data_IF_803237160393
#
_entry.id   IF_803237160393
#
_cell.length_a   1.000
_cell.length_b   1.000
_cell.length_c   1.000
_cell.angle_alpha   90.00
_cell.angle_beta   90.00
_cell.angle_gamma   90.00
#
_symmetry.space_group_name_H-M   'P 1'
#
loop_
_entity.id
_entity.type
_entity.pdbx_description
1 polymer ?
#
# COMPACT_ATOMS: atom_id res chain seq x y z
N UNK A 1 47.48 -48.21 10.49
CA UNK A 1 45.97 -48.09 10.83
C UNK A 1 45.59 -47.03 11.79
N UNK A 2 46.19 -46.53 13.13
CA UNK A 2 45.96 -45.60 14.13
C UNK A 2 45.77 -44.04 13.45
N UNK A 3 47.13 -44.05 12.10
CA UNK A 3 47.00 -42.57 11.86
C UNK A 3 46.18 -42.27 10.63
N UNK A 4 45.09 -43.25 10.23
CA UNK A 4 43.94 -43.19 9.32
C UNK A 4 43.19 -42.76 10.06
N UNK A 5 42.70 -43.01 10.96
CA UNK A 5 41.68 -43.07 12.06
C UNK A 5 41.84 -41.98 13.01
N UNK A 6 42.99 -41.38 13.30
CA UNK A 6 43.31 -39.90 13.38
C UNK A 6 43.19 -38.80 13.17
N UNK A 7 43.24 -38.66 11.56
CA UNK A 7 42.94 -37.86 10.68
C UNK A 7 41.45 -38.02 10.50
N UNK A 8 41.00 -39.37 9.99
CA UNK A 8 39.20 -39.26 10.01
C UNK A 8 38.73 -38.75 11.49
N UNK A 9 38.99 -38.63 12.43
CA UNK A 9 38.76 -38.04 13.71
C UNK A 9 38.66 -36.60 13.58
N UNK A 10 39.93 -36.04 13.20
CA UNK A 10 40.51 -34.48 12.77
C UNK A 10 39.53 -33.96 11.64
N UNK A 11 39.53 -34.87 10.36
CA UNK A 11 38.46 -34.18 8.99
C UNK A 11 37.27 -33.63 9.70
N UNK A 12 36.56 -35.22 10.88
CA UNK A 12 34.95 -34.95 11.35
C UNK A 12 34.86 -33.54 12.35
N UNK A 13 36.21 -33.84 12.92
CA UNK A 13 36.12 -32.52 14.03
C UNK A 13 36.06 -31.17 13.27
N UNK A 14 36.82 -30.79 12.64
CA UNK A 14 36.90 -29.64 11.85
C UNK A 14 35.50 -29.58 10.84
N UNK A 15 34.71 -30.19 10.10
CA UNK A 15 33.86 -30.08 10.09
C UNK A 15 32.77 -29.70 10.88
N UNK A 16 32.53 -30.55 11.95
CA UNK A 16 31.45 -30.34 12.92
C UNK A 16 31.63 -29.27 13.19
N UNK A 17 33.02 -28.61 13.58
CA UNK A 17 33.29 -27.10 14.68
C UNK A 17 32.45 -25.88 13.17
N UNK A 18 32.88 -26.27 12.23
CA UNK A 18 32.59 -25.39 10.89
C UNK A 18 31.67 -25.16 10.77
N UNK A 19 30.40 -26.37 10.84
CA UNK A 19 28.70 -26.57 11.19
C UNK A 19 28.61 -25.82 12.35
N UNK A 20 28.92 -26.27 13.15
CA UNK A 20 28.36 -25.48 14.54
C UNK A 20 28.88 -23.82 14.20
N UNK A 21 29.88 -23.22 13.89
CA UNK A 21 29.66 -21.98 13.60
C UNK A 21 29.34 -21.25 12.39
N UNK A 22 28.31 -21.88 11.46
CA UNK A 22 27.56 -21.68 10.24
C UNK A 22 26.21 -21.38 10.93
N UNK A 23 26.04 -22.99 11.67
CA UNK A 23 24.99 -22.67 12.77
C UNK A 23 24.45 -21.54 13.64
N UNK A 24 25.73 -21.29 14.54
CA UNK A 24 25.48 -20.33 15.40
C UNK A 24 25.48 -18.61 14.99
N UNK A 25 26.40 -18.38 13.73
CA UNK A 25 26.59 -17.65 12.59
C UNK A 25 25.04 -17.29 12.42
N UNK A 26 24.41 -18.46 11.99
CA UNK A 26 22.78 -18.11 11.31
C UNK A 26 22.19 -17.58 12.13
N UNK A 27 22.11 -18.39 13.50
CA UNK A 27 20.97 -18.04 14.38
C UNK A 27 21.12 -16.44 14.71
N UNK A 28 22.47 -16.07 14.88
CA UNK A 28 22.79 -14.31 15.49
C UNK A 28 22.46 -13.75 14.68
N UNK A 29 22.35 -13.61 13.04
CA UNK A 29 21.91 -13.58 11.95
C UNK A 29 20.57 -12.60 11.91
N UNK A 30 19.79 -14.37 11.97
CA UNK A 30 18.05 -14.05 12.03
C UNK A 30 17.88 -13.65 13.22
N UNK A 31 18.70 -13.12 14.33
CA UNK A 31 17.65 -12.52 15.44
C UNK A 31 18.14 -11.34 15.68
N UNK A 32 19.09 -10.48 15.06
CA UNK A 32 19.76 -8.93 14.88
C UNK A 32 19.01 -7.99 15.07
N UNK A 33 17.90 -8.32 14.33
CA UNK A 33 16.75 -7.00 13.80
C UNK A 33 15.31 -7.21 14.27
N UNK A 34 14.92 -6.57 14.89
CA UNK A 34 13.28 -6.20 15.32
C UNK A 34 12.26 -5.76 14.33
N UNK A 35 11.66 -6.75 13.79
CA UNK A 35 10.17 -6.52 13.05
C UNK A 35 9.22 -5.47 13.73
N UNK A 36 8.54 -4.48 12.82
CA UNK A 36 7.88 -3.39 13.19
C UNK A 36 6.85 -4.03 13.83
N UNK A 37 6.44 -3.47 14.97
CA UNK A 37 4.98 -4.11 15.38
C UNK A 37 3.99 -3.68 15.34
N UNK A 38 3.33 -4.22 14.64
CA UNK A 38 1.83 -4.15 14.05
C UNK A 38 1.05 -3.30 15.69
N UNK A 39 -0.56 -2.45 15.04
CA UNK A 39 -0.71 -1.23 16.38
C UNK A 39 -1.60 -2.55 17.16
N UNK A 40 -2.18 -2.25 18.35
CA UNK A 40 -2.39 -3.30 19.29
C UNK A 40 -3.81 -3.77 18.97
N UNK A 41 -4.73 -2.63 18.04
CA UNK A 41 -6.16 -2.85 17.37
C UNK A 41 -5.88 -2.80 16.16
N UNK A 42 -5.15 -3.75 15.30
CA UNK A 42 -4.63 -3.82 13.98
C UNK A 42 -6.63 -3.97 13.10
N UNK A 43 -6.25 -3.02 12.10
CA UNK A 43 -7.32 -3.07 11.54
C UNK A 43 -6.69 -4.28 10.23
N UNK A 44 -5.70 -4.68 9.97
CA UNK A 44 -4.74 -5.56 9.00
C UNK A 44 -5.76 -6.61 8.98
N UNK A 45 -5.81 -7.43 9.77
CA UNK A 45 -6.48 -8.76 10.21
C UNK A 45 -7.91 -8.78 9.66
N UNK A 46 -8.97 -8.34 10.26
CA UNK A 46 -10.42 -8.47 9.92
C UNK A 46 -10.25 -7.60 8.01
N UNK A 47 -9.48 -7.11 8.35
CA UNK A 47 -9.79 -6.17 7.03
C UNK A 47 -9.32 -7.86 5.93
N UNK A 48 -8.06 -8.54 6.15
CA UNK A 48 -8.11 -9.77 5.30
C UNK A 48 -9.12 -10.57 5.41
N UNK A 49 -9.47 -10.45 6.07
CA UNK A 49 -10.92 -11.82 6.88
C UNK A 49 -12.01 -10.81 5.66
N UNK A 50 -12.68 -10.21 5.20
CA UNK A 50 -13.27 -9.20 4.58
C UNK A 50 -12.79 -9.75 2.73
N UNK A 51 -11.98 -9.42 3.00
CA UNK A 51 -11.02 -9.81 1.54
C UNK A 51 -11.51 -10.91 0.75
N UNK A 52 -11.12 -11.89 1.63
CA UNK A 52 -11.36 -13.96 1.32
C UNK A 52 -12.99 -13.63 1.17
N UNK A 53 -14.01 -13.00 1.73
CA UNK A 53 -15.34 -13.27 1.45
C UNK A 53 -15.95 -12.57 0.31
N UNK A 54 -15.03 -11.66 -0.39
CA UNK A 54 -15.16 -11.18 -1.62
C UNK A 54 -16.04 -11.68 -2.20
N UNK A 55 -16.55 -11.67 -3.16
CA UNK A 55 -17.18 -12.10 -4.40
C UNK A 55 -16.66 -11.54 -5.58
N UNK A 56 -15.83 -12.00 -6.23
CA UNK A 56 -15.62 -11.71 -7.64
C UNK A 56 -16.51 -11.88 -8.59
N UNK A 57 -16.12 -10.93 -9.48
CA UNK A 57 -16.91 -10.63 -10.72
C UNK A 57 -16.70 -11.38 -11.86
N UNK A 58 -18.03 -12.30 -12.56
CA UNK A 58 -17.17 -13.74 -13.38
C UNK A 58 -16.90 -13.08 -14.65
N UNK A 59 -16.48 -12.21 -15.31
CA UNK A 59 -15.95 -11.47 -16.47
C UNK A 59 -15.85 -10.06 -15.59
N UNK A 60 -14.80 -9.18 -17.07
CA UNK A 60 -13.99 -7.95 -16.54
C UNK A 60 -14.92 -6.96 -16.48
N UNK A 61 -14.31 -6.11 -15.00
CA UNK A 61 -15.20 -4.88 -14.46
C UNK A 61 -16.05 -4.04 -15.88
N UNK A 62 -15.26 -4.00 -16.80
CA UNK A 62 -15.73 -3.15 -18.13
C UNK A 62 -16.96 -3.57 -18.71
N UNK A 63 -16.89 -5.08 -19.00
CA UNK A 63 -18.04 -6.11 -19.54
C UNK A 63 -19.60 -5.97 -18.65
N UNK A 64 -19.40 -5.65 -17.11
CA UNK A 64 -20.42 -5.94 -16.33
C UNK A 64 -20.95 -5.05 -16.89
N UNK A 65 -22.50 -6.18 -17.32
CA UNK A 65 -23.59 -5.49 -17.16
C UNK A 65 -24.42 -4.40 -16.01
N UNK A 66 -24.92 -3.42 -16.28
CA UNK A 66 -25.98 -2.57 -15.15
C UNK A 66 -26.30 -3.67 -14.09
N UNK A 67 -27.05 -4.54 -14.22
CA UNK A 67 -27.91 -5.37 -13.61
C UNK A 67 -26.78 -6.57 -12.74
N UNK A 68 -25.57 -6.73 -13.27
CA UNK A 68 -24.71 -7.29 -12.94
C UNK A 68 -23.90 -6.71 -12.04
N UNK A 69 -23.50 -5.75 -12.25
CA UNK A 69 -23.06 -4.75 -11.14
C UNK A 69 -23.62 -4.53 -9.77
N UNK A 70 -24.80 -4.29 -10.06
CA UNK A 70 -25.96 -3.61 -9.07
C UNK A 70 -26.18 -5.25 -8.23
N UNK A 71 -26.43 -6.98 -8.45
CA UNK A 71 -26.63 -7.49 -8.02
C UNK A 71 -25.57 -7.97 -7.04
N UNK A 72 -23.86 -7.64 -8.05
CA UNK A 72 -23.11 -8.01 -7.36
C UNK A 72 -22.25 -7.38 -6.65
N UNK A 73 -22.46 -5.97 -6.79
CA UNK A 73 -22.59 -4.79 -5.11
C UNK A 73 -23.15 -4.81 -4.37
N UNK A 74 -24.47 -5.55 -4.22
CA UNK A 74 -25.34 -6.10 -3.27
C UNK A 74 -24.81 -7.42 -2.26
N UNK A 75 -24.41 -8.41 -2.90
CA UNK A 75 -24.12 -9.43 -2.43
C UNK A 75 -22.56 -9.19 -1.59
N UNK A 76 -22.39 -7.90 -2.05
CA UNK A 76 -21.09 -7.76 -1.48
C UNK A 76 -21.13 -6.51 -0.11
N UNK A 77 -22.30 -5.81 -0.11
CA UNK A 77 -22.26 -5.13 0.50
C UNK A 77 -21.66 -5.36 2.34
N UNK A 78 -22.29 -6.60 2.71
CA UNK A 78 -21.69 -7.00 3.99
C UNK A 78 -20.35 -6.75 4.20
N UNK A 79 -19.60 -7.27 3.76
CA UNK A 79 -18.07 -7.46 3.57
C UNK A 79 -17.70 -6.07 3.26
N UNK A 80 -18.21 -5.29 2.46
CA UNK A 80 -17.68 -3.91 1.95
C UNK A 80 -17.61 -3.12 2.78
N UNK A 81 -18.96 -3.70 3.88
CA UNK A 81 -18.97 -2.25 5.12
C UNK A 81 -18.07 -3.35 6.65
N UNK A 82 -17.66 -4.41 6.72
CA UNK A 82 -17.19 -4.34 7.44
C UNK A 82 -15.29 -4.44 6.92
N UNK A 83 -14.88 -4.14 5.91
CA UNK A 83 -13.82 -3.65 5.13
C UNK A 83 -13.71 -2.32 5.50
N UNK A 84 -14.53 -1.32 5.34
CA UNK A 84 -14.75 0.02 5.52
C UNK A 84 -14.05 0.70 6.99
N UNK A 85 -14.86 -0.51 7.75
CA UNK A 85 -15.09 -0.25 9.14
C UNK A 85 -13.41 -1.12 9.99
N UNK A 86 -12.72 -1.71 9.06
CA UNK A 86 -11.78 -2.27 9.24
C UNK A 86 -10.30 -0.90 9.20
N UNK A 87 -10.53 -0.30 7.68
CA UNK A 87 -9.95 0.49 6.91
C UNK A 87 -9.98 1.95 7.89
N UNK A 88 -11.00 2.49 8.75
CA UNK A 88 -11.29 3.46 9.55
C UNK A 88 -10.02 3.40 11.08
N UNK A 89 -9.45 1.95 11.14
CA UNK A 89 -8.72 1.66 12.09
C UNK A 89 -6.89 1.44 11.69
N UNK A 90 -6.40 2.14 12.85
CA UNK A 90 -5.16 1.58 12.48
C UNK A 90 -4.49 0.61 12.45
N UNK A 91 -3.69 0.56 10.99
CA UNK A 91 -3.80 -1.10 10.38
C UNK A 91 -1.83 -0.88 9.75
N UNK A 92 -1.14 -2.34 10.12
CA UNK A 92 -0.35 -2.80 9.53
C UNK A 92 0.20 -4.13 9.47
N UNK A 93 0.79 -4.69 8.13
CA UNK A 93 0.66 -5.72 7.84
C UNK A 93 2.08 -6.24 9.17
N UNK A 94 0.88 -7.71 9.93
CA UNK A 94 1.88 -8.54 10.44
C UNK A 94 2.56 -9.58 9.71
N UNK A 95 4.09 -9.02 9.81
CA UNK A 95 5.44 -10.01 9.42
C UNK A 95 5.75 -11.48 10.12
N UNK A 96 5.68 -12.17 9.83
CA UNK A 96 6.14 -13.38 10.54
C UNK A 96 7.26 -14.20 9.42
N UNK A 97 8.21 -15.08 10.23
CA UNK A 97 9.11 -15.59 9.44
C UNK A 97 8.81 -17.39 9.33
N UNK A 98 7.91 -17.91 9.97
CA UNK A 98 7.36 -19.11 9.90
C UNK A 98 6.89 -19.87 8.99
N UNK A 99 7.14 -21.00 8.90
CA UNK A 99 7.29 -21.64 7.28
C UNK A 99 5.80 -21.60 6.83
N UNK A 100 5.22 -21.20 5.94
CA UNK A 100 3.93 -21.05 4.93
C UNK A 100 3.67 -19.53 5.10
N UNK A 101 4.50 -18.78 5.69
CA UNK A 101 3.74 -17.03 6.01
C UNK A 101 3.82 -16.92 4.90
N UNK A 102 4.56 -16.85 4.40
CA UNK A 102 4.64 -15.96 2.95
C UNK A 102 3.81 -16.27 1.51
N UNK A 103 3.90 -18.02 1.81
CA UNK A 103 2.11 -18.32 0.89
C UNK A 103 1.19 -17.76 1.54
N UNK A 104 1.29 -17.59 2.50
CA UNK A 104 -0.35 -16.88 3.30
C UNK A 104 -0.58 -15.31 2.67
N UNK A 105 0.63 -14.74 2.80
CA UNK A 105 0.87 -13.84 2.99
C UNK A 105 0.48 -12.93 1.53
N UNK A 106 1.32 -14.07 0.56
CA UNK A 106 0.91 -13.74 -0.80
C UNK A 106 -0.57 -14.14 -1.54
N UNK A 107 -1.03 -14.67 -1.10
CA UNK A 107 -2.74 -15.32 -1.50
C UNK A 107 -3.74 -13.99 0.04
N UNK A 108 -2.98 -13.08 0.91
CA UNK A 108 -3.98 -12.43 1.48
C UNK A 108 -3.57 -10.83 0.11
N UNK A 109 -2.38 -10.90 -0.47
CA UNK A 109 -2.26 -9.75 -1.30
C UNK A 109 -3.05 -10.12 -2.33
N UNK A 110 -3.56 -11.43 -2.91
CA UNK A 110 -4.39 -11.07 -4.13
C UNK A 110 -6.28 -11.14 -3.56
N UNK A 111 -6.26 -11.34 -2.31
CA UNK A 111 -7.62 -11.05 -1.96
C UNK A 111 -7.95 -9.89 -1.73
N UNK A 112 -6.76 -8.92 -1.52
CA UNK A 112 -6.91 -7.47 -1.67
C UNK A 112 -6.94 -6.66 -2.90
N UNK A 113 -6.47 -7.52 -3.54
CA UNK A 113 -7.02 -6.93 -5.15
C UNK A 113 -8.61 -7.40 -5.37
N UNK A 114 -8.62 -8.82 -5.23
CA UNK A 114 -10.07 -8.66 -5.10
C UNK A 114 -10.95 -7.77 -4.37
N UNK A 115 -10.53 -7.43 -3.29
CA UNK A 115 -11.53 -6.24 -2.37
C UNK A 115 -11.46 -5.19 -3.46
N UNK A 116 -10.22 -4.69 -4.17
CA UNK A 116 -10.41 -3.57 -4.53
C UNK A 116 -11.33 -3.33 -5.73
N UNK A 117 -11.48 -4.58 -6.24
CA UNK A 117 -12.33 -5.17 -7.83
C UNK A 117 -13.66 -4.74 -6.90
N UNK A 118 -13.85 -5.25 -5.72
CA UNK A 118 -15.26 -5.18 -5.60
C UNK A 118 -15.37 -4.13 -4.89
N UNK A 119 -14.76 -2.74 -4.34
CA UNK A 119 -15.10 -1.60 -4.17
C UNK A 119 -15.35 -1.24 -5.47
N UNK A 120 -14.50 -1.41 -7.09
CA UNK A 120 -14.52 -0.53 -8.18
C UNK A 120 -16.45 -1.03 -8.40
N UNK A 121 -16.75 -2.41 -8.55
CA UNK A 121 -18.18 -2.89 -8.82
C UNK A 121 -19.11 -2.20 -7.83
N UNK A 122 -19.50 -1.78 -7.13
CA UNK A 122 -19.48 -0.64 -5.74
C UNK A 122 -19.93 0.64 -6.73
N UNK A 123 -18.52 1.11 -7.31
CA UNK A 123 -18.37 2.34 -7.42
C UNK A 123 -19.44 2.46 -9.51
N UNK A 124 -19.35 1.57 -9.95
CA UNK A 124 -19.64 1.15 -11.60
C UNK A 124 -21.53 0.80 -11.11
N UNK A 125 -21.89 0.37 -9.93
CA UNK A 125 -23.49 0.26 -9.88
C UNK A 125 -23.96 1.56 -9.00
N UNK A 126 -23.26 2.91 -8.37
CA UNK A 126 -23.26 4.04 -8.11
C UNK A 126 -23.29 4.82 -9.24
N UNK A 127 -22.34 4.66 -9.82
CA UNK A 127 -22.11 5.63 -11.06
C UNK A 127 -23.55 5.39 -11.68
N UNK A 128 -23.77 3.93 -12.34
CA UNK A 128 -24.93 3.67 -13.38
C UNK A 128 -26.17 4.08 -12.50
N UNK A 129 -26.26 4.57 -10.93
CA UNK A 129 -27.59 4.80 -10.55
C UNK A 129 -27.58 6.40 -10.71
N UNK A 130 -26.75 7.55 -11.06
CA UNK A 130 -25.92 8.52 -10.97
C UNK A 130 -25.64 9.72 -9.84
N UNK A 131 -25.20 8.17 -9.08
CA UNK A 131 -24.49 8.18 -7.50
C UNK A 131 -23.06 8.79 -7.92
N UNK A 132 -22.69 10.08 -8.56
CA UNK A 132 -21.37 10.15 -8.13
C UNK A 132 -20.50 10.45 -7.28
N UNK A 133 -20.95 11.09 -6.40
CA UNK A 133 -20.08 11.07 -5.42
C UNK A 133 -19.75 9.26 -4.46
N UNK A 134 -21.10 9.13 -4.20
CA UNK A 134 -20.95 7.69 -3.56
C UNK A 134 -19.88 7.00 -4.27
N UNK A 135 -19.75 7.06 -6.03
CA UNK A 135 -18.49 6.16 -6.67
C UNK A 135 -17.43 6.44 -6.64
N UNK A 136 -17.41 7.99 -6.24
CA UNK A 136 -15.47 8.56 -5.86
C UNK A 136 -15.74 7.80 -4.44
N UNK A 137 -16.65 7.92 -3.65
CA UNK A 137 -16.46 7.63 -1.99
C UNK A 137 -15.48 5.66 -2.05
N UNK A 138 -15.73 4.96 -3.15
CA UNK A 138 -15.35 3.51 -3.51
C UNK A 138 -14.12 3.90 -4.10
N UNK A 139 -13.84 4.65 -4.58
CA UNK A 139 -12.22 4.78 -5.18
C UNK A 139 -11.38 5.51 -4.15
N UNK A 140 -11.35 6.57 -3.18
CA UNK A 140 -11.15 6.90 -2.34
C UNK A 140 -10.86 5.53 -1.19
N UNK A 141 -11.79 4.66 -0.86
CA UNK A 141 -11.33 3.51 -0.29
C UNK A 141 -10.66 2.20 -0.75
N UNK A 142 -9.97 2.66 -1.94
CA UNK A 142 -9.39 1.63 -3.10
C UNK A 142 -7.99 2.51 -2.17
N UNK A 143 -7.77 3.64 -2.19
CA UNK A 143 -6.86 4.51 -1.76
C UNK A 143 -6.29 4.00 -0.52
N UNK A 144 -7.55 4.10 0.77
CA UNK A 144 -7.46 3.50 2.13
C UNK A 144 -6.29 2.66 1.99
N UNK A 145 -7.52 1.34 1.66
CA UNK A 145 -6.64 0.16 1.05
C UNK A 145 -5.65 0.25 0.80
N UNK A 146 -4.74 0.77 0.41
CA UNK A 146 -3.10 0.61 -0.23
C UNK A 146 -2.35 1.21 0.79
N UNK A 147 -2.89 2.31 1.62
CA UNK A 147 -2.13 2.94 2.67
C UNK A 147 -2.30 1.54 3.73
N UNK A 148 -3.06 0.66 3.70
CA UNK A 148 -3.73 -0.41 4.88
C UNK A 148 -1.96 -1.45 4.47
N UNK A 149 -2.55 -1.81 3.18
CA UNK A 149 -1.91 -2.96 2.76
C UNK A 149 -0.16 -2.66 2.66
N UNK A 150 0.27 -1.58 2.55
CA UNK A 150 1.66 -1.45 2.66
C UNK A 150 2.29 -0.46 4.01
N UNK A 151 1.56 -0.65 4.71
CA UNK A 151 1.73 0.32 6.06
C UNK A 151 2.72 -0.49 7.05
N UNK A 152 4.08 -0.70 7.42
CA UNK A 152 4.37 -1.55 8.03
C UNK A 152 4.84 -3.16 7.38
N UNK A 153 4.74 -2.86 5.76
CA UNK A 153 5.05 -4.09 5.32
C UNK A 153 6.65 -4.11 4.55
N UNK A 154 6.94 -5.30 3.82
CA UNK A 154 8.15 -5.77 3.21
C UNK A 154 7.60 -5.29 1.54
N UNK A 155 8.63 -5.35 0.60
CA UNK A 155 8.52 -4.47 -0.43
C UNK A 155 7.42 -4.94 -1.26
N UNK A 156 7.02 -6.07 -1.22
CA UNK A 156 5.89 -7.11 -1.97
C UNK A 156 4.41 -6.34 -1.71
N UNK A 157 4.29 -5.87 -0.59
CA UNK A 157 3.53 -4.87 0.01
C UNK A 157 3.34 -3.56 -0.73
N UNK A 158 4.54 -3.09 -0.68
CA UNK A 158 4.77 -1.58 -0.95
C UNK A 158 4.24 -1.42 -2.36
N UNK A 159 4.53 -2.12 -3.10
CA UNK A 159 4.63 -2.43 -4.19
C UNK A 159 2.87 -2.79 -4.60
N UNK A 160 2.32 -3.86 -3.69
CA UNK A 160 0.62 -3.74 -4.09
C UNK A 160 0.04 -2.49 -3.71
N UNK A 161 0.61 -1.62 -2.72
CA UNK A 161 -0.14 -0.52 -2.20
C UNK A 161 0.06 0.76 -3.50
N UNK A 162 1.10 0.61 -3.65
CA UNK A 162 1.23 1.68 -5.09
C UNK A 162 0.49 1.31 -6.23
N UNK A 163 0.00 -0.31 -6.96
CA UNK A 163 -0.77 -0.66 -7.86
C UNK A 163 -1.96 0.15 -7.54
N UNK A 164 -2.79 -0.60 -6.09
CA UNK A 164 -4.38 0.10 -5.74
C UNK A 164 -3.91 1.64 -5.28
N UNK A 165 -3.34 2.18 -4.98
CA UNK A 165 -3.44 3.87 -4.65
C UNK A 165 -3.66 4.11 -6.44
N UNK A 166 -2.45 4.27 -7.61
CA UNK A 166 -2.68 4.43 -9.09
C UNK A 166 -4.24 4.15 -8.91
N UNK A 167 -4.81 2.98 -8.69
CA UNK A 167 -5.46 2.86 -9.65
C UNK A 167 -6.71 3.45 -9.22
N UNK A 168 -6.55 3.28 -7.66
CA UNK A 168 -8.12 4.46 -6.56
C UNK A 168 -7.72 5.75 -7.40
N UNK A 169 -6.93 6.72 -7.58
CA UNK A 169 -6.20 7.60 -7.98
C UNK A 169 -6.92 8.03 -8.98
N UNK A 170 -6.43 7.06 -10.07
CA UNK A 170 -7.15 7.53 -12.01
C UNK A 170 -8.81 7.27 -11.41
N UNK A 171 -9.55 6.72 -11.06
CA UNK A 171 -10.72 6.39 -10.78
C UNK A 171 -11.02 7.62 -10.24
N UNK A 172 -10.42 7.98 -9.01
CA UNK A 172 -11.17 9.39 -8.69
C UNK A 172 -10.90 10.92 -9.25
N UNK A 173 -9.75 10.85 -10.19
CA UNK A 173 -9.81 12.04 -10.91
C UNK A 173 -10.56 12.00 -11.99
N UNK A 174 -11.09 10.96 -12.89
CA UNK A 174 -11.72 10.77 -14.03
C UNK A 174 -13.34 11.34 -12.86
N UNK A 175 -13.80 11.50 -12.03
CA UNK A 175 -15.46 11.89 -11.51
C UNK A 175 -15.19 12.91 -11.58
N UNK A 176 -13.41 13.80 -10.77
CA UNK A 176 -13.70 15.21 -10.00
C UNK A 176 -14.56 16.20 -11.03
N UNK A 177 -14.88 16.27 -12.38
CA UNK A 177 -15.63 17.25 -13.00
C UNK A 177 -17.43 17.29 -12.00
N UNK A 178 -17.37 16.09 -12.05
CA UNK A 178 -19.08 15.74 -11.34
C UNK A 178 -19.17 15.93 -10.00
N UNK A 179 -17.93 15.97 -9.21
CA UNK A 179 -17.97 15.82 -7.79
C UNK A 179 -18.69 17.37 -7.58
N UNK A 180 -19.33 17.29 -6.64
CA UNK A 180 -19.86 18.48 -5.10
C UNK A 180 -18.70 18.83 -4.43
N UNK A 181 -19.04 19.93 -4.16
CA UNK A 181 -17.82 20.67 -3.00
C UNK A 181 -17.49 19.78 -1.90
N UNK A 182 -19.18 19.49 -0.69
CA UNK A 182 -18.52 19.37 -0.02
C UNK A 182 -17.73 17.83 0.33
N UNK A 183 -18.10 16.91 -0.84
CA UNK A 183 -17.25 15.88 -1.24
C UNK A 183 -15.81 15.75 -1.36
N UNK A 184 -15.63 16.88 -2.40
CA UNK A 184 -14.28 17.34 -2.69
C UNK A 184 -13.33 17.72 -1.53
N UNK A 185 -14.11 18.85 -0.44
CA UNK A 185 -13.28 19.05 0.65
C UNK A 185 -12.99 18.40 1.62
N UNK A 186 -13.97 17.14 1.77
CA UNK A 186 -13.61 16.06 2.45
C UNK A 186 -12.88 15.13 2.03
N UNK A 187 -12.87 14.92 1.21
CA UNK A 187 -11.82 14.01 -0.05
C UNK A 187 -10.35 14.00 0.18
N UNK A 188 -9.97 16.07 -0.03
CA UNK A 188 -8.93 16.39 0.01
C UNK A 188 -8.39 16.18 1.36
N UNK A 189 -9.09 16.64 2.73
CA UNK A 189 -8.58 16.45 4.03
C UNK A 189 -7.93 14.75 4.22
N UNK A 190 -9.00 14.33 3.73
CA UNK A 190 -8.81 12.58 4.13
C UNK A 190 -7.17 12.42 3.29
N UNK A 191 -7.32 12.99 1.68
CA UNK A 191 -5.74 12.42 1.15
C UNK A 191 -4.70 13.21 1.69
N UNK A 192 -4.44 14.23 2.44
CA UNK A 192 -3.77 14.96 3.09
C UNK A 192 -3.72 14.26 4.32
N UNK A 193 -4.03 13.57 5.44
CA UNK A 193 -3.91 12.84 6.29
C UNK A 193 -3.31 11.35 6.01
N UNK A 194 -3.57 10.88 4.51
CA UNK A 194 -3.13 9.78 4.05
C UNK A 194 -1.65 9.93 3.96
N UNK A 195 -1.20 10.87 3.47
CA UNK A 195 -0.40 11.46 2.64
C UNK A 195 1.13 11.31 3.63
N UNK A 196 0.28 12.46 5.03
CA UNK A 196 0.77 12.53 5.90
C UNK A 196 1.57 11.27 6.95
N UNK A 197 1.03 10.26 6.74
CA UNK A 197 0.55 9.22 7.50
C UNK A 197 1.31 8.19 6.76
N UNK A 198 2.16 8.39 5.37
CA UNK A 198 2.82 7.64 4.43
C UNK A 198 3.91 7.58 5.31
N UNK A 199 4.50 5.67 4.78
CA UNK A 199 6.10 5.42 5.00
C UNK A 199 6.46 6.11 4.09
N UNK A 200 8.17 6.50 4.11
CA UNK A 200 9.01 6.92 3.32
C UNK A 200 9.52 5.29 3.02
N UNK A 201 9.72 5.07 1.20
CA UNK A 201 10.05 4.28 0.78
C UNK A 201 11.32 3.34 1.54
N UNK A 202 12.26 4.16 1.87
CA UNK A 202 13.61 3.76 2.58
C UNK A 202 12.81 2.86 3.58
N UNK A 203 11.90 3.23 4.56
CA UNK A 203 10.98 2.55 5.54
C UNK A 203 11.05 1.30 5.31
N UNK A 204 10.30 1.02 4.38
CA UNK A 204 9.98 -0.60 3.81
C UNK A 204 11.08 -0.92 2.82
N UNK A 205 12.14 -0.12 2.84
CA UNK A 205 13.37 -1.53 2.03
C UNK A 205 13.67 -1.77 3.98
N UNK A 206 14.05 -0.85 4.30
CA UNK A 206 14.56 -1.41 5.49
C UNK A 206 14.37 -2.56 6.49
N UNK A 207 12.78 -2.63 6.58
CA UNK A 207 12.17 -3.43 6.87
C UNK A 207 12.14 -5.08 6.34
N UNK A 208 12.34 -4.70 4.71
CA UNK A 208 12.32 -5.58 3.90
C UNK A 208 13.94 -6.45 3.70
N UNK A 209 14.76 -5.56 4.49
CA UNK A 209 16.00 -6.03 4.34
C UNK A 209 16.15 -6.83 6.02
N UNK A 210 15.65 -6.71 7.04
CA UNK A 210 15.42 -6.92 8.49
C UNK A 210 14.20 -8.34 8.70
N UNK A 211 13.16 -8.22 7.65
CA UNK A 211 12.55 -9.55 7.14
C UNK A 211 13.52 -10.79 6.49
N UNK A 212 13.99 -10.08 5.34
CA UNK A 212 14.84 -10.91 4.60
C UNK A 212 15.92 -12.12 5.44
N UNK A 213 16.65 -10.90 5.95
CA UNK A 213 17.82 -11.32 6.97
C UNK A 213 17.68 -12.67 8.11
N UNK A 214 16.21 -11.91 8.65
CA UNK A 214 15.26 -13.24 9.09
C UNK A 214 15.08 -14.39 8.96
N UNK A 215 14.51 -14.33 7.62
CA UNK A 215 14.07 -15.41 7.20
C UNK A 215 15.11 -16.39 6.82
N UNK A 216 16.11 -15.74 5.81
CA UNK A 216 17.00 -16.39 4.51
C UNK A 216 18.29 -16.52 5.89
N UNK A 217 18.95 -15.74 6.39
CA UNK A 217 19.84 -15.62 7.36
C UNK A 217 21.33 -15.47 6.63
N UNK A 218 22.13 -16.84 6.46
CA UNK A 218 23.35 -16.50 5.84
C UNK A 218 22.85 -16.67 4.47
N UNK A 219 22.04 -17.35 3.94
CA UNK A 219 21.54 -16.73 2.17
C UNK A 219 21.17 -15.65 2.12
N UNK A 220 20.83 -14.82 2.59
CA UNK A 220 20.86 -13.56 2.64
C UNK A 220 21.67 -12.88 2.24
N UNK A 221 22.68 -13.29 3.57
CA UNK A 221 23.91 -12.19 3.63
C UNK A 221 25.06 -12.57 1.69
N UNK A 222 24.70 -13.83 1.62
CA UNK A 222 26.08 -14.49 0.13
C UNK A 222 24.85 -13.80 -0.95
N UNK A 223 23.82 -13.89 -0.78
CA UNK A 223 23.18 -13.58 -1.94
C UNK A 223 23.09 -12.11 -2.12
N UNK A 224 22.69 -11.24 -1.30
CA UNK A 224 22.90 -9.91 -1.18
C UNK A 224 23.88 -9.12 -2.04
N UNK A 225 25.75 -10.25 -1.54
CA UNK A 225 26.68 -9.77 -2.10
C UNK A 225 26.84 -10.31 -3.65
N UNK A 226 26.44 -11.35 -3.77
CA UNK A 226 26.22 -11.63 -5.19
C UNK A 226 25.52 -11.05 -6.21
N UNK A 227 24.10 -10.36 -5.65
CA UNK A 227 23.54 -9.73 -6.31
C UNK A 227 23.20 -8.25 -6.01
N UNK A 228 24.38 -7.64 -5.54
CA UNK A 228 24.24 -6.08 -4.97
C UNK A 228 23.61 -5.19 -6.00
N UNK A 229 24.15 -5.37 -7.00
CA UNK A 229 23.45 -4.27 -8.35
C UNK A 229 22.27 -4.32 -8.51
N UNK A 230 21.87 -5.67 -8.58
CA UNK A 230 20.30 -6.16 -9.17
C UNK A 230 19.61 -5.75 -7.62
N UNK A 231 20.10 -5.83 -6.35
CA UNK A 231 18.70 -5.42 -5.12
C UNK A 231 19.30 -3.49 -5.21
N UNK A 232 19.84 -2.97 -5.74
CA UNK A 232 20.43 -1.53 -5.48
C UNK A 232 19.34 -1.11 -6.31
N UNK A 233 19.33 -1.24 -7.82
CA UNK A 233 18.46 -1.16 -9.14
C UNK A 233 16.92 -1.35 -8.63
N UNK A 234 16.77 -2.19 -8.01
CA UNK A 234 15.22 -2.80 -7.40
C UNK A 234 14.97 -1.59 -6.44
N UNK A 235 15.43 -1.60 -5.58
CA UNK A 235 15.12 -0.23 -4.71
C UNK A 235 15.40 0.93 -4.57
N UNK A 236 15.95 1.47 -6.26
CA UNK A 236 15.84 2.30 -6.55
C UNK A 236 14.88 2.75 -7.63
N UNK A 237 13.89 1.35 -8.41
CA UNK A 237 12.86 1.66 -9.13
C UNK A 237 12.05 1.72 -8.08
N UNK A 238 11.59 1.24 -7.05
CA UNK A 238 10.83 1.81 -5.71
C UNK A 238 10.34 2.41 -5.39
N UNK A 239 11.64 3.32 -5.02
CA UNK A 239 11.85 4.33 -4.11
C UNK A 239 11.69 5.45 -5.45
N UNK A 240 11.55 5.19 -6.73
CA UNK A 240 11.07 6.44 -7.87
C UNK A 240 9.35 6.35 -8.00
N UNK A 241 9.17 4.75 -8.32
CA UNK A 241 7.56 4.49 -8.52
C UNK A 241 6.65 4.62 -6.83
N UNK A 242 7.46 5.06 -5.48
CA UNK A 242 6.71 5.78 -4.72
C UNK A 242 6.72 7.40 -4.47
N UNK A 243 7.66 7.67 -4.75
CA UNK A 243 8.00 9.40 -4.83
C UNK A 243 6.99 9.45 -6.20
N UNK A 244 6.78 8.82 -7.31
CA UNK A 244 5.88 9.04 -8.10
C UNK A 244 3.89 9.18 -8.15
N UNK A 245 4.07 8.05 -7.22
CA UNK A 245 2.84 7.55 -6.81
C UNK A 245 2.20 8.85 -5.71
N UNK A 246 3.54 9.11 -4.54
CA UNK A 246 3.34 9.91 -4.07
C UNK A 246 2.73 11.75 -4.40
N UNK A 247 3.93 12.08 -5.51
CA UNK A 247 3.37 13.29 -5.75
C UNK A 247 2.29 12.84 -7.21
N UNK A 248 1.14 11.94 -7.43
CA UNK A 248 0.43 11.93 -8.09
C UNK A 248 -0.88 12.21 -7.22
N UNK A 249 -0.84 11.17 -5.68
CA UNK A 249 -1.88 11.96 -4.63
C UNK A 249 -1.87 12.76 -4.41
N UNK A 250 -0.29 13.73 -4.12
CA UNK A 250 -0.48 15.18 -3.70
C UNK A 250 -1.22 16.08 -4.76
N UNK A 251 -0.80 15.67 -6.20
CA UNK A 251 -1.96 16.60 -7.27
C UNK A 251 -3.16 16.57 -6.86
N UNK A 252 -3.79 15.41 -6.97
CA UNK A 252 -5.00 14.62 -7.05
C UNK A 252 -5.44 15.60 -5.17
N UNK A 253 -5.40 15.52 -3.90
CA UNK A 253 -5.78 16.04 -3.26
C UNK A 253 -5.80 17.55 -3.47
N UNK A 254 -4.50 18.19 -4.02
CA UNK A 254 -4.76 19.87 -4.68
C UNK A 254 -5.69 20.09 -5.19
N UNK A 255 -6.02 19.19 -6.68
CA UNK A 255 -7.45 18.88 -7.63
C UNK A 255 -8.34 19.02 -6.59
N UNK A 256 -8.65 18.16 -5.66
CA UNK A 256 -10.14 18.12 -5.47
C UNK A 256 -10.19 19.46 -4.18
N UNK A 257 -8.91 20.33 -3.34
CA UNK A 257 -9.18 21.04 -2.72
C UNK A 257 -9.46 22.59 -3.69
N UNK A 258 -9.10 22.54 -5.15
CA UNK A 258 -9.13 23.47 -5.90
C UNK A 258 -10.30 23.53 -6.33
N UNK A 259 -11.07 22.50 -6.88
CA UNK A 259 -12.38 21.90 -7.09
C UNK A 259 -13.57 22.86 -6.21
N UNK A 260 -13.05 22.11 -4.42
CA UNK A 260 -14.17 22.52 -3.84
C UNK A 260 -14.26 23.85 -3.87
N UNK A 261 -12.82 24.52 -3.59
CA UNK A 261 -13.10 26.04 -4.15
C UNK A 261 -13.79 26.59 -5.17
N UNK A 262 -13.51 26.44 -6.36
CA UNK A 262 -14.07 26.82 -7.67
C UNK A 262 -15.69 26.77 -7.52
N UNK A 263 -16.70 25.68 -6.87
CA UNK A 263 -17.88 25.68 -6.73
C UNK A 263 -18.37 26.21 -5.73
N UNK A 264 -17.39 26.57 -4.40
CA UNK A 264 -18.49 27.08 -3.30
C UNK A 264 -18.09 28.88 -3.69
N UNK A 265 -16.85 29.51 -4.25
CA UNK A 265 -16.45 30.52 -4.70
C UNK A 265 -16.88 31.33 -5.84
N UNK A 266 -17.55 30.04 -6.52
CA UNK A 266 -17.62 30.37 -8.30
C UNK A 266 -16.59 30.86 -9.06
N UNK A 267 -15.17 31.04 -8.64
CA UNK A 267 -14.17 31.35 -9.40
C UNK A 267 -12.86 30.08 -9.17
N UNK A 268 -12.22 30.33 -9.80
CA UNK A 268 -10.62 29.49 -9.79
C UNK A 268 -9.69 29.84 -8.77
N UNK A 269 -8.92 29.42 -7.73
CA UNK A 269 -8.44 29.43 -6.89
C UNK A 269 -7.06 30.12 -7.63
N UNK A 270 -6.18 31.34 -7.19
CA UNK A 270 -5.42 31.54 -7.94
C UNK A 270 -4.29 31.28 -7.40
N UNK A 271 -3.86 31.21 -5.95
CA UNK A 271 -2.42 30.30 -5.42
C UNK A 271 -3.12 29.38 -4.47
N UNK A 272 -1.97 28.52 -4.32
CA UNK A 272 -2.05 27.27 -3.00
C UNK A 272 -2.77 27.98 -1.61
N UNK A 273 -2.32 28.97 -1.53
CA UNK A 273 -2.55 29.81 -0.24
C UNK A 273 -4.26 30.19 -0.28
N UNK A 274 -4.79 30.11 -1.25
CA UNK A 274 -5.96 30.46 -1.18
C UNK A 274 -7.45 29.32 -0.50
N UNK A 275 -6.34 28.15 -0.72
CA UNK A 275 -7.22 26.99 -0.23
C UNK A 275 -7.24 26.51 1.29
N UNK A 276 -6.32 27.51 2.39
CA UNK A 276 -6.03 27.20 3.13
C UNK A 276 -6.57 28.44 4.17
N UNK A 277 -7.54 27.89 5.48
CA UNK A 277 -7.30 26.52 5.96
C UNK A 277 -8.35 25.91 5.93
N UNK A 278 -9.78 26.25 4.91
CA UNK A 278 -10.64 25.64 4.45
C UNK A 278 -11.03 24.53 4.00
N UNK A 279 -9.89 24.30 3.22
CA UNK A 279 -9.80 22.96 2.15
C UNK A 279 -8.38 22.05 2.09
N UNK A 280 -7.84 22.76 2.81
CA UNK A 280 -6.16 22.14 3.20
C UNK A 280 -6.00 22.52 4.52
N UNK A 281 -5.53 21.87 5.63
CA UNK A 281 -4.93 22.47 7.14
C UNK A 281 -3.72 23.06 6.87
N UNK A 282 -2.84 23.40 5.64
CA UNK A 282 -1.91 24.20 5.37
C UNK A 282 -0.99 23.65 3.79
N UNK A 283 -0.20 24.83 3.68
CA UNK A 283 0.32 24.99 2.21
C UNK A 283 1.09 23.14 2.05
N UNK A 284 0.84 22.19 1.12
CA UNK A 284 1.88 21.43 1.47
C UNK A 284 2.92 21.40 0.54
N UNK A 285 4.02 20.91 1.46
CA UNK A 285 5.34 20.86 0.49
C UNK A 285 5.37 19.84 -0.60
N UNK A 286 6.10 20.12 -1.65
CA UNK A 286 6.25 19.32 -2.77
C UNK A 286 7.38 18.33 -2.03
N UNK A 287 7.30 17.28 -2.42
CA UNK A 287 7.59 16.02 -1.78
C UNK A 287 9.35 15.72 -2.36
N UNK A 288 9.29 16.04 -3.46
CA UNK A 288 11.01 16.21 -4.11
C UNK A 288 11.88 17.04 -3.87
N UNK A 289 11.14 17.93 -3.66
CA UNK A 289 12.13 19.84 -3.50
C UNK A 289 11.94 20.27 -2.03
N UNK A 290 11.08 19.20 -1.09
CA UNK A 290 10.95 20.07 0.25
C UNK A 290 10.73 21.68 0.27
N UNK A 291 10.09 22.32 -1.03
CA UNK A 291 9.34 23.45 -0.58
C UNK A 291 8.13 23.37 -0.46
N UNK A 292 7.79 24.55 -0.27
CA UNK A 292 6.17 24.75 -0.62
C UNK A 292 5.41 25.30 -2.02
N UNK A 293 4.32 24.42 -1.93
CA UNK A 293 3.55 24.23 -3.64
C UNK A 293 3.15 25.62 -3.85
N UNK A 294 3.73 25.85 -4.77
CA UNK A 294 2.98 27.85 -5.48
C UNK A 294 2.04 27.31 -6.34
N UNK A 295 1.99 26.47 -7.10
CA UNK A 295 1.12 26.18 -8.76
C UNK A 295 0.17 24.94 -8.11
N UNK A 296 -1.03 25.35 -8.55
CA UNK A 296 -2.57 24.76 -8.45
C UNK A 296 -2.41 23.54 -9.87
N UNK A 297 -2.12 22.20 -9.90
CA UNK A 297 -2.03 21.49 -10.86
C UNK A 297 -3.46 22.03 -11.88
N UNK A 298 -3.24 22.41 -12.77
CA UNK A 298 -4.54 22.59 -13.62
C UNK A 298 -5.43 21.30 -13.49
N UNK A 299 -6.78 21.96 -13.20
CA UNK A 299 -7.63 20.24 -13.92
C UNK A 299 -7.59 20.64 -14.89
N UNK A 300 -7.57 19.06 -15.48
CA UNK A 300 -8.06 18.41 -16.81
C UNK A 300 -9.45 19.14 -16.81
N UNK A 301 -9.44 19.93 -18.24
CA UNK A 301 -10.78 20.48 -18.62
C UNK A 301 -11.56 19.17 -19.44
#
# INVERSE_FOLDING_TARGET
MQKWLNRIFQIIWVVGLLLLVVRLANWGLSRSRTLPVPPQANGYEPLVLAAREVKSPSSDLAELSQEQARQLAEENKPVLAMARKSLAMDSGVTLDTKKGWQNQHNQDLKDFKRLAVAFAVEAKSHLQAGRTNEAAGCHLEVIRLAKCVSHGGILVDGITGLALEVIGGASLQSLLPQLDAAFCRESAVTLEKLLAARAQPEAIITTEQAWSRRQFGLVDVIGGWLGREGHARRFAEFSKKANDATARTQRLMLRLAARAYELDEKRPPATVAELVPKYLKTVPLDLQTGKAVQEIPALVK
#
